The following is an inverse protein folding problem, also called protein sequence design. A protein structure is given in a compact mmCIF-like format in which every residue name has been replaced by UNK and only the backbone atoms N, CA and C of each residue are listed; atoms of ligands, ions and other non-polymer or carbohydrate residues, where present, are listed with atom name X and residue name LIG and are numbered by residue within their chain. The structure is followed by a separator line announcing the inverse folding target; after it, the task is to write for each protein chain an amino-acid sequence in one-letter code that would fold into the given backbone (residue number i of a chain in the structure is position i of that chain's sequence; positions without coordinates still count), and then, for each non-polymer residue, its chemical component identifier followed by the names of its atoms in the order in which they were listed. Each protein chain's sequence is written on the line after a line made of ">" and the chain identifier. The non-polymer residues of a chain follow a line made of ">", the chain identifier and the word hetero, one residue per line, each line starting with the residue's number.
data_IF_805480044590
#
_entry.id   IF_805480044590
#
_cell.length_a   1.000
_cell.length_b   1.000
_cell.length_c   1.000
_cell.angle_alpha   90.00
_cell.angle_beta   90.00
_cell.angle_gamma   90.00
#
_symmetry.space_group_name_H-M   'P 1'
#
loop_
_entity.id
_entity.type
_entity.pdbx_description
1 polymer ?
#
# COMPACT_ATOMS: atom_id res chain seq x y z
N UNK A 1 -18.92 -22.08 -46.72
CA UNK A 1 -20.21 -22.18 -45.86
C UNK A 1 -20.84 -22.34 -44.89
N UNK A 2 -19.85 -21.95 -43.35
CA UNK A 2 -20.14 -22.69 -42.02
C UNK A 2 -21.34 -22.42 -41.64
N UNK A 3 -22.18 -23.13 -41.17
CA UNK A 3 -23.43 -23.31 -40.46
C UNK A 3 -23.64 -22.67 -39.05
N UNK A 4 -23.86 -21.22 -39.00
CA UNK A 4 -23.94 -19.96 -38.13
C UNK A 4 -24.43 -20.66 -36.93
N UNK A 5 -24.72 -21.87 -36.81
CA UNK A 5 -24.92 -22.99 -35.59
C UNK A 5 -23.84 -23.43 -35.11
N UNK A 6 -22.66 -23.36 -35.24
CA UNK A 6 -21.42 -23.65 -34.81
C UNK A 6 -20.99 -22.49 -34.11
N UNK A 7 -21.46 -21.03 -34.61
CA UNK A 7 -20.35 -19.97 -34.37
C UNK A 7 -20.77 -19.57 -32.97
N UNK A 8 -22.29 -20.07 -32.66
CA UNK A 8 -22.76 -19.11 -31.22
C UNK A 8 -22.24 -19.87 -30.38
N UNK A 9 -21.81 -20.88 -30.05
CA UNK A 9 -21.55 -21.59 -28.63
C UNK A 9 -20.17 -21.04 -28.58
N UNK A 10 -19.40 -21.23 -30.17
CA UNK A 10 -18.14 -20.92 -29.71
C UNK A 10 -17.88 -19.10 -29.52
N UNK A 11 -18.59 -18.70 -30.23
CA UNK A 11 -18.57 -16.67 -29.62
C UNK A 11 -18.94 -16.98 -27.89
N UNK A 12 -19.93 -17.75 -27.56
CA UNK A 12 -20.40 -17.81 -26.18
C UNK A 12 -18.84 -18.24 -25.28
N UNK A 13 -18.73 -19.29 -25.45
CA UNK A 13 -17.40 -19.92 -24.90
C UNK A 13 -16.46 -18.71 -24.62
N UNK A 14 -15.80 -17.89 -25.37
CA UNK A 14 -14.97 -17.28 -25.77
C UNK A 14 -15.00 -15.95 -24.91
N UNK A 15 -16.05 -15.54 -24.91
CA UNK A 15 -17.07 -14.16 -23.23
C UNK A 15 -16.61 -14.90 -22.47
N UNK A 16 -17.36 -16.10 -21.98
CA UNK A 16 -17.46 -17.20 -20.93
C UNK A 16 -15.68 -16.70 -20.43
N UNK A 17 -15.25 -17.32 -21.35
CA UNK A 17 -13.65 -17.50 -20.90
C UNK A 17 -12.99 -16.25 -20.85
N UNK A 18 -13.12 -14.95 -21.63
CA UNK A 18 -12.71 -13.71 -21.11
C UNK A 18 -13.28 -13.20 -20.02
N UNK A 19 -14.46 -13.32 -19.59
CA UNK A 19 -15.22 -12.85 -17.89
C UNK A 19 -14.20 -13.67 -16.83
N UNK A 20 -14.34 -14.97 -17.06
CA UNK A 20 -13.34 -15.69 -16.44
C UNK A 20 -11.91 -15.13 -15.99
N UNK A 21 -11.14 -14.83 -17.06
CA UNK A 21 -10.05 -14.43 -16.90
C UNK A 21 -9.60 -12.84 -15.88
N UNK A 22 -10.62 -12.15 -16.62
CA UNK A 22 -11.09 -10.81 -15.52
C UNK A 22 -11.51 -11.17 -14.22
N UNK A 23 -12.50 -11.93 -14.18
CA UNK A 23 -12.60 -12.28 -12.60
C UNK A 23 -11.32 -12.72 -12.45
N UNK A 24 -10.18 -13.56 -12.68
CA UNK A 24 -9.11 -14.14 -12.03
C UNK A 24 -7.98 -13.46 -11.76
N UNK A 25 -8.08 -12.02 -12.40
CA UNK A 25 -7.02 -11.04 -12.25
C UNK A 25 -7.47 -10.28 -11.19
N UNK A 26 -8.58 -10.22 -10.97
CA UNK A 26 -9.17 -9.45 -9.98
C UNK A 26 -8.99 -10.42 -8.65
N UNK A 27 -9.17 -11.37 -8.23
CA UNK A 27 -8.93 -12.26 -6.95
C UNK A 27 -7.22 -12.62 -6.64
N UNK A 28 -6.46 -12.34 -7.69
CA UNK A 28 -5.09 -12.61 -6.95
C UNK A 28 -4.46 -10.88 -7.06
N UNK A 29 -4.38 -10.46 -5.58
CA UNK A 29 -3.17 -9.72 -5.94
C UNK A 29 -2.79 -10.08 -3.96
N UNK A 30 -1.73 -10.42 -3.69
CA UNK A 30 -1.47 -10.74 -2.08
C UNK A 30 -0.80 -9.26 -2.33
N UNK A 31 -1.06 -8.46 -1.08
CA UNK A 31 -1.02 -7.06 -1.12
C UNK A 31 0.65 -7.26 -0.67
N UNK A 32 1.76 -6.69 -1.11
CA UNK A 32 2.79 -6.59 -0.30
C UNK A 32 2.67 -5.40 0.52
N UNK A 33 2.70 -5.70 2.17
CA UNK A 33 2.39 -4.50 3.15
C UNK A 33 3.31 -3.74 3.68
N UNK A 34 3.97 -2.39 3.63
CA UNK A 34 4.92 -1.65 4.19
C UNK A 34 4.47 -1.23 5.10
N UNK A 35 5.10 -1.13 6.23
CA UNK A 35 4.81 -0.15 7.61
C UNK A 35 6.05 0.38 7.55
N UNK A 36 5.75 1.91 7.94
CA UNK A 36 6.70 3.07 8.03
C UNK A 36 6.55 3.58 9.03
N UNK A 37 7.71 3.15 10.54
CA UNK A 37 7.76 4.03 11.28
C UNK A 37 8.96 5.26 11.34
N UNK A 38 7.92 6.26 11.94
CA UNK A 38 8.59 7.65 11.79
C UNK A 38 8.77 7.62 13.55
N UNK A 39 9.85 7.89 13.63
CA UNK A 39 10.66 7.43 14.74
C UNK A 39 10.51 9.21 15.46
N UNK A 40 10.58 8.88 17.05
CA UNK A 40 10.16 10.06 18.05
C UNK A 40 8.63 10.77 18.28
N UNK A 41 8.66 12.01 18.42
CA UNK A 41 7.29 12.50 18.22
C UNK A 41 6.79 13.44 19.35
N UNK A 42 5.76 14.30 19.48
CA UNK A 42 5.39 14.74 20.50
C UNK A 42 6.30 15.35 21.38
N UNK A 43 6.61 15.15 23.14
CA UNK A 43 6.80 15.35 23.91
C UNK A 43 8.43 14.97 23.32
N UNK A 44 8.59 13.87 22.57
CA UNK A 44 10.24 13.71 22.32
C UNK A 44 10.94 13.71 21.11
N UNK A 45 11.55 14.74 21.20
CA UNK A 45 11.97 15.56 19.65
C UNK A 45 12.81 14.62 19.04
N UNK A 46 13.54 13.62 19.83
CA UNK A 46 14.82 13.02 19.40
C UNK A 46 15.94 13.76 19.18
N UNK A 47 16.94 13.19 18.35
CA UNK A 47 18.49 14.61 18.23
C UNK A 47 17.82 15.97 17.99
N UNK A 48 18.30 17.07 18.29
CA UNK A 48 18.26 18.34 18.21
C UNK A 48 19.67 18.64 16.90
N UNK A 49 18.67 19.52 16.33
CA UNK A 49 20.48 19.91 14.89
C UNK A 49 19.83 21.54 15.66
N UNK A 50 20.97 22.03 14.82
CA UNK A 50 21.04 23.62 14.93
C UNK A 50 19.69 24.46 14.72
N UNK A 51 18.63 23.98 13.64
CA UNK A 51 17.24 24.31 13.29
C UNK A 51 16.01 23.55 13.01
N UNK A 52 16.70 22.04 13.32
CA UNK A 52 15.78 20.81 13.48
C UNK A 52 15.63 20.08 14.16
N UNK A 53 14.47 19.39 14.11
CA UNK A 53 14.03 18.22 15.47
C UNK A 53 14.09 17.02 14.69
N UNK A 54 14.71 16.12 15.32
CA UNK A 54 14.84 14.47 14.54
C UNK A 54 13.24 14.19 14.14
N UNK A 55 12.03 14.24 15.39
CA UNK A 55 11.15 13.72 15.06
C UNK A 55 10.30 14.70 14.01
N UNK A 56 10.56 15.83 13.27
CA UNK A 56 10.15 16.59 12.57
C UNK A 56 10.38 15.92 10.89
N UNK A 57 11.52 15.71 10.88
CA UNK A 57 12.09 15.42 9.90
C UNK A 57 11.94 13.82 9.60
N UNK A 58 11.67 12.61 10.82
CA UNK A 58 11.37 11.53 10.35
C UNK A 58 9.85 11.66 10.08
N UNK A 59 9.16 12.49 10.19
CA UNK A 59 7.44 12.27 10.01
C UNK A 59 7.44 13.46 8.27
N UNK A 60 7.97 13.82 8.15
CA UNK A 60 8.26 14.56 7.10
C UNK A 60 9.31 13.91 5.64
N UNK A 61 10.14 12.45 6.26
CA UNK A 61 10.40 11.56 5.40
C UNK A 61 9.67 10.50 5.40
N UNK A 62 9.17 10.59 6.15
CA UNK A 62 7.85 8.85 6.12
C UNK A 62 6.90 8.75 5.47
N UNK A 63 6.22 10.24 5.50
CA UNK A 63 5.10 10.59 4.69
C UNK A 63 5.40 10.70 2.90
N UNK A 64 7.01 11.32 2.44
CA UNK A 64 7.25 11.41 1.36
C UNK A 64 7.73 10.50 0.58
N UNK A 65 8.02 9.00 1.69
CA UNK A 65 8.20 7.55 1.22
C UNK A 65 6.65 7.34 1.26
N UNK A 66 5.91 7.37 1.93
CA UNK A 66 4.90 6.40 1.61
C UNK A 66 4.08 6.90 0.49
N UNK A 67 4.03 8.09 -0.05
CA UNK A 67 3.43 8.63 -1.31
C UNK A 67 4.28 8.57 -2.73
N UNK A 68 5.40 7.86 -2.37
CA UNK A 68 6.23 7.25 -3.66
C UNK A 68 5.48 6.59 -3.76
N UNK A 69 5.91 5.67 -2.52
CA UNK A 69 5.82 3.85 -3.05
C UNK A 69 4.36 3.57 -3.33
N UNK A 70 3.31 3.96 -2.91
CA UNK A 70 1.89 4.48 -3.53
C UNK A 70 1.53 4.72 -4.37
N UNK A 71 2.15 5.99 -4.88
CA UNK A 71 2.31 5.85 -6.66
C UNK A 71 2.99 5.28 -7.42
N UNK A 72 4.08 4.45 -7.20
CA UNK A 72 5.13 4.31 -7.73
C UNK A 72 4.92 2.36 -7.89
N UNK A 73 3.74 1.94 -6.56
CA UNK A 73 3.68 0.14 -6.60
C UNK A 73 2.50 0.08 -6.28
N UNK A 74 0.97 -0.01 -6.77
CA UNK A 74 0.02 0.40 -6.82
C UNK A 74 -0.78 -1.14 -5.84
N UNK A 75 0.11 -2.28 -6.39
CA UNK A 75 0.21 -3.43 -5.37
C UNK A 75 0.47 -3.29 -3.85
N UNK A 76 1.64 -2.35 -3.51
CA UNK A 76 1.85 -1.85 -2.17
C UNK A 76 0.84 -1.58 -1.55
N UNK A 77 0.25 -2.06 -0.01
CA UNK A 77 -0.29 -1.22 0.98
C UNK A 77 0.73 -0.47 2.04
N UNK A 78 0.66 0.78 1.67
CA UNK A 78 1.55 1.61 3.05
C UNK A 78 1.06 2.24 4.26
N UNK A 79 1.59 1.81 5.45
CA UNK A 79 0.85 2.14 6.72
C UNK A 79 1.74 2.76 7.36
N UNK A 80 1.71 4.00 8.06
CA UNK A 80 2.34 5.21 8.87
C UNK A 80 2.07 4.89 10.57
N UNK A 81 3.45 4.53 11.34
CA UNK A 81 2.94 4.00 12.91
C UNK A 81 1.90 5.66 13.41
N UNK A 82 2.84 6.57 12.64
CA UNK A 82 1.96 8.12 12.97
C UNK A 82 2.31 8.81 11.82
N UNK A 83 0.84 9.55 11.64
CA UNK A 83 0.62 10.58 10.63
C UNK A 83 0.21 12.15 11.11
N UNK A 84 0.75 12.34 12.39
CA UNK A 84 1.15 13.48 12.61
C UNK A 84 2.08 13.60 14.29
N UNK A 85 2.15 14.55 14.69
CA UNK A 85 3.36 15.06 15.90
C UNK A 85 3.12 14.59 17.09
N UNK A 86 2.86 13.04 17.19
CA UNK A 86 2.07 12.48 18.73
C UNK A 86 3.45 11.45 19.09
N UNK A 87 3.91 11.31 20.13
CA UNK A 87 4.14 10.14 20.83
C UNK A 87 3.46 9.07 21.19
N UNK A 88 4.77 8.18 20.04
CA UNK A 88 4.10 6.18 19.98
C UNK A 88 5.16 5.46 21.59
N UNK A 89 5.17 4.98 22.13
CA UNK A 89 6.01 4.17 22.89
C UNK A 89 6.54 3.19 22.16
N UNK A 90 7.78 2.27 22.52
CA UNK A 90 8.15 1.33 21.80
C UNK A 90 7.22 0.21 21.13
N UNK A 91 6.07 0.02 22.59
CA UNK A 91 5.37 -1.24 22.37
C UNK A 91 4.42 -1.28 21.34
N UNK A 92 3.34 0.50 21.67
CA UNK A 92 2.15 0.52 20.61
C UNK A 92 2.81 0.51 19.10
N UNK A 93 4.69 1.02 18.81
CA UNK A 93 5.32 0.98 17.41
C UNK A 93 4.77 -0.99 16.99
N UNK A 94 5.34 -1.64 17.75
CA UNK A 94 5.50 -3.02 17.41
C UNK A 94 4.16 -3.62 17.29
N UNK A 95 3.60 -3.52 18.71
CA UNK A 95 1.72 -3.69 18.71
C UNK A 95 1.13 -3.15 17.09
N UNK A 96 1.54 -2.07 16.25
CA UNK A 96 0.67 -1.60 15.29
C UNK A 96 1.14 -2.22 13.70
N UNK A 97 2.22 -2.82 14.35
CA UNK A 97 3.10 -3.74 12.98
C UNK A 97 3.19 -5.61 12.72
N UNK A 98 2.55 -5.92 14.29
CA UNK A 98 2.01 -7.36 14.44
C UNK A 98 0.47 -7.75 14.53
#
# INVERSE_FOLDING_TARGET
>A
MMKRTKLFPVLCCLRLCLLAAFLLSAVCSFAFTVVIDAGHGGHDPGALGTVSREKDLNLAVSKRLAKLIEQQNPDVQVFLTRSTDVFLTLQERADFVN
#
